data_IF_721585865373
#
_entry.id   IF_721585865373
#
_cell.length_a   1.000
_cell.length_b   1.000
_cell.length_c   1.000
_cell.angle_alpha   90.00
_cell.angle_beta   90.00
_cell.angle_gamma   90.00
#
_symmetry.space_group_name_H-M   'P 1'
#
loop_
_entity.id
_entity.type
_entity.pdbx_description
1 polymer ?
#
# COMPACT_ATOMS: atom_id res chain seq x y z
N UNK A 1 -6.40 10.06 -29.95
CA UNK A 1 -6.29 11.13 -29.42
C UNK A 1 -4.79 11.77 -28.55
N UNK A 2 -4.01 12.27 -29.74
CA UNK A 2 -2.99 12.88 -29.00
C UNK A 2 -3.27 14.77 -28.62
N UNK A 3 -2.95 14.64 -27.69
CA UNK A 3 -3.25 16.61 -27.01
C UNK A 3 -4.65 16.66 -26.47
N UNK A 4 -4.34 15.45 -25.28
CA UNK A 4 -5.33 16.02 -23.43
C UNK A 4 -4.28 15.46 -23.04
N UNK A 5 -3.43 16.09 -21.95
CA UNK A 5 -2.75 16.49 -20.84
C UNK A 5 -3.87 15.99 -19.70
N UNK A 6 -4.99 14.94 -19.71
CA UNK A 6 -5.87 14.13 -18.89
C UNK A 6 -4.95 14.14 -17.58
N UNK A 7 -4.57 15.15 -16.67
CA UNK A 7 -4.55 14.69 -15.50
C UNK A 7 -5.09 13.76 -14.58
N UNK A 8 -5.42 12.43 -15.19
CA UNK A 8 -6.68 12.10 -14.61
C UNK A 8 -6.60 11.18 -13.12
N UNK A 9 -5.22 11.52 -12.38
CA UNK A 9 -5.12 11.49 -11.26
C UNK A 9 -4.54 13.05 -10.30
N UNK A 10 -5.63 13.39 -9.84
CA UNK A 10 -5.58 14.00 -8.54
C UNK A 10 -5.32 13.98 -7.38
N UNK A 11 -4.87 15.38 -6.90
CA UNK A 11 -3.83 14.86 -5.56
C UNK A 11 -4.75 15.04 -3.97
N UNK A 12 -6.41 14.89 -4.33
CA UNK A 12 -7.20 14.76 -3.44
C UNK A 12 -6.92 13.13 -3.31
N UNK A 13 -7.12 12.33 -4.19
CA UNK A 13 -6.62 10.96 -3.88
C UNK A 13 -5.50 9.93 -3.26
N UNK A 14 -4.42 11.18 -3.17
CA UNK A 14 -2.95 11.03 -1.82
C UNK A 14 -4.03 11.65 -1.05
N UNK A 15 -4.35 12.72 -0.79
CA UNK A 15 -4.63 12.79 0.57
C UNK A 15 -6.05 12.01 1.30
N UNK A 16 -6.89 11.60 0.40
CA UNK A 16 -7.42 10.50 1.05
C UNK A 16 -6.68 9.24 1.29
N UNK A 17 -6.07 8.67 0.94
CA UNK A 17 -4.71 7.54 1.05
C UNK A 17 -4.44 7.78 2.59
N UNK A 18 -3.59 8.97 2.62
CA UNK A 18 -2.89 9.72 3.59
C UNK A 18 -3.86 9.48 5.12
N UNK A 19 -5.03 10.26 4.98
CA UNK A 19 -6.16 9.63 5.81
C UNK A 19 -6.64 8.84 6.40
N UNK A 20 -6.62 7.69 5.27
CA UNK A 20 -7.16 6.35 5.68
C UNK A 20 -5.76 5.87 6.20
N UNK A 21 -4.86 5.63 6.07
CA UNK A 21 -3.86 5.02 6.46
C UNK A 21 -3.37 5.74 7.74
N UNK A 22 -3.58 7.28 8.27
CA UNK A 22 -3.87 7.90 9.82
C UNK A 22 -4.87 6.94 10.55
N UNK A 23 -6.17 7.07 10.15
CA UNK A 23 -7.58 6.12 10.71
C UNK A 23 -7.19 4.77 10.96
N UNK A 24 -6.71 4.39 10.32
CA UNK A 24 -6.08 2.78 10.13
C UNK A 24 -4.93 2.79 11.71
N UNK A 25 -3.99 3.14 11.19
CA UNK A 25 -2.52 3.04 11.89
C UNK A 25 -3.28 3.52 13.11
N UNK A 26 -4.15 4.66 13.95
CA UNK A 26 -4.37 4.80 15.19
C UNK A 26 -4.84 3.35 15.60
N UNK A 27 -5.67 2.36 14.98
CA UNK A 27 -6.38 1.58 15.74
C UNK A 27 -5.77 0.48 15.91
N UNK A 28 -4.55 0.17 15.13
CA UNK A 28 -3.20 -0.82 15.12
C UNK A 28 -2.27 -0.66 16.25
N UNK A 29 -2.19 -1.86 16.94
CA UNK A 29 -0.91 -2.33 17.69
C UNK A 29 0.10 -1.73 17.25
N UNK A 30 1.25 -1.23 17.45
CA UNK A 30 2.62 -0.79 16.71
C UNK A 30 3.46 -1.84 16.50
N UNK A 31 3.71 -1.80 14.85
CA UNK A 31 4.63 -2.73 14.44
C UNK A 31 5.52 -3.20 14.99
N UNK A 32 6.09 -4.35 15.89
CA UNK A 32 7.26 -4.39 16.60
C UNK A 32 8.17 -5.41 15.10
N UNK A 33 7.59 -6.06 14.57
CA UNK A 33 8.34 -7.35 13.87
C UNK A 33 7.85 -7.19 12.51
N UNK A 34 8.30 -7.69 11.32
CA UNK A 34 8.17 -7.90 9.95
C UNK A 34 6.48 -8.65 10.23
N UNK A 35 5.66 -8.13 9.33
CA UNK A 35 4.34 -9.07 9.15
C UNK A 35 4.26 -9.64 8.30
N UNK A 36 4.30 -11.07 7.71
CA UNK A 36 4.17 -12.13 6.59
C UNK A 36 2.71 -11.98 6.55
N UNK A 37 3.04 -11.97 5.06
CA UNK A 37 1.49 -11.71 4.10
C UNK A 37 0.46 -13.26 4.09
N UNK A 38 -0.74 -12.95 5.00
CA UNK A 38 -1.35 -14.09 5.58
C UNK A 38 -2.87 -13.85 6.76
N UNK A 39 -3.13 -14.26 7.41
CA UNK A 39 -4.33 -14.13 8.12
C UNK A 39 -5.26 -14.31 7.44
N UNK A 40 -6.50 -13.99 7.38
CA UNK A 40 -7.87 -13.92 7.23
C UNK A 40 -7.98 -14.41 5.78
N UNK A 41 -8.52 -14.43 4.97
CA UNK A 41 -8.78 -15.24 3.23
C UNK A 41 -8.56 -13.90 2.91
N UNK A 42 -9.31 -12.41 3.34
CA UNK A 42 -9.67 -11.19 2.76
C UNK A 42 -8.16 -10.31 3.33
N UNK A 43 -7.55 -10.34 4.10
CA UNK A 43 -6.50 -9.94 4.69
C UNK A 43 -5.27 -10.41 3.74
N UNK A 44 -5.28 -11.90 3.24
CA UNK A 44 -4.46 -12.33 2.26
C UNK A 44 -4.76 -11.63 0.89
N UNK A 45 -5.99 -11.43 0.76
CA UNK A 45 -6.42 -10.80 -1.07
C UNK A 45 -5.47 -9.66 -0.72
N UNK A 46 -5.47 -8.86 0.05
CA UNK A 46 -5.15 -7.48 -0.23
C UNK A 46 -3.62 -7.46 -0.14
N UNK A 47 -2.74 -8.29 0.53
CA UNK A 47 -1.28 -8.75 0.54
C UNK A 47 -1.23 -8.83 -0.52
N UNK A 48 -1.88 -10.19 -1.50
CA UNK A 48 -1.68 -9.70 -2.88
C UNK A 48 -1.41 -8.39 -3.52
N UNK A 49 -2.87 -7.81 -3.28
CA UNK A 49 -3.31 -6.38 -4.10
C UNK A 49 -1.86 -5.27 -4.08
N UNK A 50 -1.72 -5.43 -2.66
CA UNK A 50 -0.18 -4.93 -1.91
C UNK A 50 0.77 -5.15 -3.19
N UNK A 51 1.40 -6.41 -3.35
CA UNK A 51 2.06 -7.10 -4.26
C UNK A 51 2.36 -6.60 -5.86
N UNK A 52 0.53 -6.59 -6.48
CA UNK A 52 0.74 -6.33 -7.35
C UNK A 52 1.09 -4.40 -7.31
N UNK A 53 0.67 -3.62 -6.43
CA UNK A 53 0.59 -2.17 -6.56
C UNK A 53 2.42 -2.37 -6.68
N UNK A 54 3.28 -2.55 -5.77
CA UNK A 54 4.60 -2.95 -5.80
C UNK A 54 5.45 -2.82 -7.06
N UNK A 55 4.72 -3.56 -7.84
CA UNK A 55 5.07 -4.14 -8.87
C UNK A 55 5.02 -2.97 -10.12
N UNK A 56 3.61 -2.60 -9.85
CA UNK A 56 2.98 -1.66 -10.98
C UNK A 56 4.46 -0.24 -10.85
N UNK A 57 4.46 0.56 -9.45
CA UNK A 57 5.32 1.17 -8.99
C UNK A 57 6.78 0.90 -9.79
N UNK A 58 7.35 -0.04 -9.43
CA UNK A 58 8.37 -0.74 -10.24
C UNK A 58 8.56 -0.41 -11.35
N UNK A 59 7.65 -1.05 -11.86
CA UNK A 59 7.44 -0.72 -13.49
C UNK A 59 7.86 0.81 -14.13
N UNK A 60 7.16 1.57 -14.01
CA UNK A 60 6.74 2.95 -14.12
C UNK A 60 8.11 3.48 -13.34
N UNK A 61 8.78 3.14 -12.52
CA UNK A 61 10.12 3.92 -11.97
C UNK A 61 10.99 3.17 -13.02
N UNK A 62 11.11 2.21 -13.18
CA UNK A 62 12.26 1.12 -14.48
C UNK A 62 11.88 2.08 -15.99
N UNK A 63 10.24 2.80 -16.05
CA UNK A 63 10.20 3.33 -17.20
C UNK A 63 10.39 4.90 -17.30
N UNK A 64 10.91 5.64 -16.23
CA UNK A 64 11.44 6.94 -16.28
C UNK A 64 12.61 7.21 -16.00
N UNK A 65 13.38 6.33 -16.46
CA UNK A 65 15.09 5.70 -16.55
C UNK A 65 16.04 6.73 -16.17
N UNK A 66 15.78 8.46 -16.76
CA UNK A 66 16.47 9.15 -16.46
C UNK A 66 16.38 10.75 -16.38
N UNK A 67 15.02 10.82 -15.98
CA UNK A 67 14.15 12.44 -15.43
C UNK A 67 12.89 11.51 -14.81
N UNK A 68 13.18 11.11 -13.80
CA UNK A 68 12.10 10.92 -12.08
C UNK A 68 11.47 12.59 -11.46
N UNK A 69 10.88 13.18 -12.62
CA UNK A 69 10.31 13.94 -11.46
C UNK A 69 9.43 13.16 -11.63
N UNK A 70 9.39 13.18 -9.52
CA UNK A 70 8.67 12.00 -8.58
C UNK A 70 7.07 12.66 -9.39
N UNK A 71 6.24 11.55 -10.33
CA UNK A 71 5.32 11.90 -10.38
C UNK A 71 4.16 11.79 -9.36
N UNK A 72 2.73 12.77 -9.85
CA UNK A 72 1.25 11.78 -8.63
C UNK A 72 1.24 10.38 -8.77
N UNK A 73 1.65 9.58 -9.60
CA UNK A 73 1.45 8.43 -10.09
C UNK A 73 2.18 7.55 -8.83
N UNK A 74 3.30 7.77 -9.02
CA UNK A 74 4.50 7.24 -8.33
C UNK A 74 4.24 7.12 -6.72
N UNK A 75 4.32 8.93 -6.50
CA UNK A 75 3.42 8.65 -5.23
C UNK A 75 2.21 7.73 -4.45
N UNK A 76 1.17 8.10 -5.34
CA UNK A 76 0.15 7.41 -5.48
C UNK A 76 -0.25 5.87 -5.04
N UNK A 77 0.94 4.99 -5.93
CA UNK A 77 1.09 3.39 -5.82
C UNK A 77 1.62 3.40 -4.52
N UNK A 78 2.93 4.45 -4.24
CA UNK A 78 3.82 4.03 -2.79
C UNK A 78 2.88 3.87 -1.31
N UNK A 79 1.40 5.36 -1.66
CA UNK A 79 0.63 5.00 -0.71
C UNK A 79 -0.33 4.31 -0.67
N UNK A 80 -0.66 4.02 -2.12
CA UNK A 80 -1.90 3.10 -2.51
C UNK A 80 -1.07 1.53 -1.47
N UNK A 81 -0.01 0.89 -1.39
CA UNK A 81 0.57 -0.01 -1.29
C UNK A 81 1.07 0.30 0.64
N UNK A 82 0.74 0.85 1.13
CA UNK A 82 0.97 1.43 2.34
C UNK A 82 -0.57 1.37 2.82
N UNK A 83 -1.76 2.12 2.07
CA UNK A 83 -3.21 1.83 2.93
C UNK A 83 -3.61 0.58 2.77
N UNK A 84 -3.36 -0.26 1.84
CA UNK A 84 -3.32 -2.21 1.82
C UNK A 84 -2.78 -2.77 2.74
N UNK A 85 -1.80 -2.54 2.93
CA UNK A 85 -0.80 -3.05 4.39
C UNK A 85 -1.62 -2.87 5.37
N UNK A 86 -2.63 -1.28 5.84
CA UNK A 86 -3.02 -1.06 7.39
C UNK A 86 -3.74 -1.17 6.97
N UNK A 87 -4.48 -1.57 5.84
CA UNK A 87 -6.14 -2.33 5.85
C UNK A 87 -5.76 -4.05 6.22
N UNK A 88 -5.10 -4.55 5.60
CA UNK A 88 -4.99 -5.97 5.68
C UNK A 88 -4.81 -6.49 7.24
N UNK A 89 -4.10 -5.53 7.71
CA UNK A 89 -3.96 -5.70 9.49
C UNK A 89 -5.01 -5.21 9.64
N UNK A 90 -5.60 -4.21 9.73
CA UNK A 90 -6.78 -3.84 10.55
C UNK A 90 -8.18 -4.57 10.15
N UNK A 91 -8.37 -5.39 9.03
CA UNK A 91 -9.18 -6.14 8.94
C UNK A 91 -9.42 -7.82 9.90
N UNK A 92 -7.61 -8.05 9.79
CA UNK A 92 -7.04 -8.93 10.23
C UNK A 92 -7.53 -9.43 12.02
N UNK A 93 -7.03 -8.19 12.25
CA UNK A 93 -7.31 -7.93 13.53
C UNK A 93 -8.89 -7.53 13.99
N UNK A 94 -9.77 -7.21 13.22
CA UNK A 94 -11.33 -7.21 13.45
C UNK A 94 -12.31 -8.18 13.47
N UNK A 95 -11.48 -8.82 12.06
CA UNK A 95 -11.84 -10.23 12.32
C UNK A 95 -11.96 -11.05 13.29
N UNK A 96 -11.08 -10.91 14.24
CA UNK A 96 -10.69 -11.96 15.54
C UNK A 96 -9.30 -12.74 15.00
N UNK A 97 -8.45 -12.44 13.82
CA UNK A 97 -7.34 -12.92 13.45
C UNK A 97 -6.24 -12.51 14.31
N UNK A 98 -4.84 -13.24 13.79
CA UNK A 98 -3.58 -11.70 14.31
C UNK A 98 -2.77 -11.86 13.06
N UNK A 99 -1.70 -11.43 13.62
CA UNK A 99 -0.88 -10.74 12.13
C UNK A 99 0.45 -11.94 12.54
N UNK A 100 0.58 -12.49 11.70
CA UNK A 100 1.62 -13.71 11.89
C UNK A 100 3.31 -12.81 11.17
N UNK A 101 3.90 -12.61 12.87
CA UNK A 101 5.15 -11.83 12.86
C UNK A 101 6.42 -13.22 12.70
N UNK A 102 7.48 -12.32 12.04
CA UNK A 102 8.28 -13.42 11.34
C UNK A 102 9.41 -13.59 12.57
N UNK A 103 9.64 -14.86 13.02
CA UNK A 103 10.42 -15.04 14.23
C UNK A 103 11.38 -15.07 13.93
N UNK A 104 12.71 -14.64 14.73
CA UNK A 104 14.35 -15.05 14.06
C UNK A 104 14.44 -15.66 15.14
N UNK A 105 14.69 -16.89 14.45
CA UNK A 105 15.57 -17.42 15.66
C UNK A 105 17.32 -17.47 15.25
N UNK A 106 17.52 -16.99 16.14
CA UNK A 106 19.25 -16.61 16.29
C UNK A 106 20.09 -17.81 16.66
#
# INVERSE_FOLDING_TARGET
MPDTQHLLLKEQRLMFLEQKIETFTEKLPPLEEFVLPGGIEFSSRLHIARSGCRSAERSIVALYKKEVEITLHIKYLNRLSDYLFSLARWINLSGGGKDEEWIHEK
#
